data_IF_073089713846
#
_entry.id   IF_073089713846
#
_cell.length_a   1.000
_cell.length_b   1.000
_cell.length_c   1.000
_cell.angle_alpha   90.00
_cell.angle_beta   90.00
_cell.angle_gamma   90.00
#
_symmetry.space_group_name_H-M   'P 1'
#
loop_
_entity.id
_entity.type
_entity.pdbx_description
1 polymer ?
#
# COMPACT_ATOMS: atom_id res chain seq x y z
N UNK A 1 2.26 2.42 11.15
CA UNK A 1 2.10 1.41 11.19
C UNK A 1 3.85 0.39 11.35
N UNK A 2 3.90 -1.19 11.54
CA UNK A 2 4.85 -1.17 11.95
C UNK A 2 5.70 -1.45 10.23
N UNK A 3 6.62 -1.80 10.21
CA UNK A 3 7.51 -2.48 8.74
C UNK A 3 6.70 -3.96 7.85
N UNK A 4 6.19 -4.64 8.67
CA UNK A 4 5.85 -5.74 8.05
C UNK A 4 4.06 -5.42 7.90
N UNK A 5 3.53 -4.57 8.57
CA UNK A 5 1.76 -4.17 8.25
C UNK A 5 2.09 -3.01 7.13
N UNK A 6 3.52 -2.44 6.97
CA UNK A 6 3.40 -1.51 5.68
C UNK A 6 3.08 -2.55 4.83
N UNK A 7 4.33 -3.17 4.56
CA UNK A 7 4.79 -4.91 3.46
C UNK A 7 3.49 -5.19 3.36
N UNK A 8 2.43 -5.75 3.92
CA UNK A 8 0.74 -6.06 4.11
C UNK A 8 -0.22 -4.98 3.18
N UNK A 9 0.52 -3.86 2.86
CA UNK A 9 -0.03 -2.88 2.08
C UNK A 9 0.05 -3.04 0.95
N UNK A 10 1.01 -3.15 0.09
CA UNK A 10 1.65 -3.51 -1.06
C UNK A 10 0.82 -5.02 -1.64
N UNK A 11 0.84 -6.21 -0.64
CA UNK A 11 0.20 -7.41 -1.23
C UNK A 11 -1.22 -6.77 -1.21
N UNK A 12 -1.83 -7.36 -2.89
CA UNK A 12 -3.18 -7.69 -3.01
C UNK A 12 -4.10 -8.41 -2.18
N UNK A 13 -5.32 -8.21 -2.03
CA UNK A 13 -6.31 -8.79 -1.13
C UNK A 13 -6.01 -9.16 0.29
N UNK A 14 -4.79 -8.73 1.10
CA UNK A 14 -4.46 -8.71 2.23
C UNK A 14 -5.35 -7.85 3.51
N UNK A 15 -5.85 -8.00 3.96
CA UNK A 15 -6.51 -6.91 4.86
C UNK A 15 -7.01 -8.03 6.50
N UNK A 16 -5.88 -7.63 7.65
CA UNK A 16 -6.39 -8.39 8.60
C UNK A 16 -7.80 -7.88 9.18
N UNK A 17 -8.31 -7.01 8.96
CA UNK A 17 -10.00 -6.31 9.02
C UNK A 17 -10.71 -7.29 9.00
N UNK A 18 -10.79 -8.16 7.94
CA UNK A 18 -11.22 -9.55 7.88
C UNK A 18 -11.65 -10.33 8.74
N UNK A 19 -11.05 -10.43 9.95
CA UNK A 19 -11.53 -10.80 11.06
C UNK A 19 -12.57 -9.93 12.05
N UNK A 20 -12.73 -8.73 11.20
CA UNK A 20 -14.02 -8.23 12.14
C UNK A 20 -14.67 -7.35 11.44
N UNK A 21 -15.94 -7.83 11.49
CA UNK A 21 -17.15 -7.52 10.07
C UNK A 21 -17.44 -5.62 10.57
N UNK A 22 -17.22 -5.03 11.69
CA UNK A 22 -17.31 -3.87 11.88
C UNK A 22 -16.67 -3.00 11.21
N UNK A 23 -15.33 -3.35 10.66
CA UNK A 23 -14.63 -2.46 9.80
C UNK A 23 -14.68 -2.59 8.29
N UNK A 24 -14.99 -1.21 7.14
CA UNK A 24 -14.98 -1.31 6.39
C UNK A 24 -14.04 -1.61 5.34
N UNK A 25 -12.87 -1.76 5.67
CA UNK A 25 -11.53 -1.95 4.68
C UNK A 25 -11.31 -3.50 4.89
N UNK A 26 -12.45 -4.32 4.01
CA UNK A 26 -12.28 -5.72 4.05
C UNK A 26 -11.66 -6.58 3.00
N UNK A 27 -11.47 -6.08 1.54
CA UNK A 27 -10.59 -6.70 0.50
C UNK A 27 -9.30 -6.73 0.36
N UNK A 28 -8.66 -5.37 1.58
CA UNK A 28 -6.89 -5.04 1.10
C UNK A 28 -6.79 -4.12 0.03
N UNK A 29 -7.96 -4.03 -1.36
CA UNK A 29 -7.18 -3.33 -2.59
C UNK A 29 -7.82 -1.33 -2.13
N UNK A 30 -7.93 -1.03 -1.35
CA UNK A 30 -8.76 0.09 -1.16
C UNK A 30 -7.72 1.55 -1.19
N UNK A 31 -6.66 1.09 -1.16
CA UNK A 31 -5.61 2.04 -0.94
C UNK A 31 -4.90 2.13 -2.05
N UNK A 32 -4.47 0.89 -2.71
CA UNK A 32 -3.91 0.67 -4.13
C UNK A 32 -4.81 1.37 -5.06
N UNK A 33 -6.12 1.14 -5.75
CA UNK A 33 -7.37 1.35 -6.32
C UNK A 33 -7.40 2.83 -6.18
N UNK A 34 -7.45 2.85 -5.16
CA UNK A 34 -7.74 4.40 -4.64
C UNK A 34 -6.74 5.55 -5.37
N UNK A 35 -5.61 5.19 -4.77
CA UNK A 35 -4.25 6.12 -4.92
C UNK A 35 -3.84 6.13 -6.47
N UNK A 36 -3.86 4.39 -7.09
CA UNK A 36 -3.81 4.59 -8.81
C UNK A 36 -4.48 5.15 -10.23
N UNK A 37 -6.55 5.64 -8.85
CA UNK A 37 -7.12 5.83 -10.00
C UNK A 37 -7.00 7.78 -9.81
N UNK A 38 -6.33 8.20 -9.04
CA UNK A 38 -5.94 9.62 -9.05
C UNK A 38 -4.28 10.09 -9.17
N UNK A 39 -3.89 9.34 -8.91
CA UNK A 39 -2.47 9.73 -9.45
C UNK A 39 -1.80 8.41 -10.11
N UNK A 40 -0.51 8.92 -11.23
CA UNK A 40 0.02 8.12 -11.27
C UNK A 40 1.31 7.49 -10.36
N UNK A 41 2.05 8.45 -8.96
CA UNK A 41 2.10 7.67 -7.95
C UNK A 41 1.53 8.31 -7.01
N UNK A 42 2.32 7.64 -5.65
CA UNK A 42 2.06 7.55 -4.72
C UNK A 42 3.07 7.17 -3.23
N UNK A 43 2.96 8.39 -2.37
CA UNK A 43 3.98 7.93 -0.98
C UNK A 43 3.42 8.17 0.16
N UNK A 44 3.59 7.18 1.10
CA UNK A 44 2.53 6.76 2.44
C UNK A 44 3.90 7.24 3.29
N UNK A 45 3.91 8.04 4.65
CA UNK A 45 4.46 7.94 5.11
C UNK A 45 3.87 7.58 6.58
N UNK A 46 4.74 6.57 7.65
CA UNK A 46 3.54 6.03 8.49
C UNK A 46 4.96 6.92 9.64
N UNK A 47 4.34 6.73 11.40
CA UNK A 47 5.58 6.17 12.45
C UNK A 47 4.36 5.55 13.10
N UNK A 48 4.97 4.22 14.40
CA UNK A 48 4.37 3.84 15.19
C UNK A 48 5.60 3.65 15.85
N UNK A 49 5.66 3.63 17.15
CA UNK A 49 6.72 3.16 18.41
C UNK A 49 7.94 3.74 18.20
N UNK A 50 7.97 5.06 17.66
CA UNK A 50 9.61 5.80 17.10
C UNK A 50 9.97 5.50 15.77
N UNK A 51 9.38 4.11 15.79
CA UNK A 51 9.68 3.62 13.89
C UNK A 51 8.96 4.70 13.00
N UNK A 52 9.68 5.10 11.80
CA UNK A 52 9.14 6.13 10.97
C UNK A 52 9.66 5.20 9.77
N UNK A 53 8.80 4.65 8.77
CA UNK A 53 8.28 4.06 7.49
C UNK A 53 7.61 4.79 6.20
N UNK A 54 8.13 4.79 5.21
CA UNK A 54 8.10 4.80 3.91
C UNK A 54 7.71 3.97 3.14
N UNK A 55 6.87 3.91 2.01
CA UNK A 55 6.19 3.32 1.22
C UNK A 55 5.98 4.42 -0.60
N UNK A 56 6.95 3.82 -1.32
CA UNK A 56 6.68 4.64 -2.63
C UNK A 56 6.35 4.01 -3.51
N UNK A 57 4.79 3.69 -4.23
CA UNK A 57 4.20 3.10 -4.85
C UNK A 57 4.65 4.02 -6.45
N UNK A 58 5.28 3.90 -7.43
CA UNK A 58 5.60 4.96 -8.66
C UNK A 58 5.59 4.05 -9.87
N UNK A 59 5.03 4.26 -10.62
CA UNK A 59 4.53 3.74 -12.11
C UNK A 59 5.26 4.57 -13.43
N UNK A 60 5.68 6.18 -12.17
CA UNK A 60 6.86 6.87 -13.06
C UNK A 60 8.12 6.01 -13.34
N UNK A 61 8.57 5.31 -11.70
CA UNK A 61 9.78 4.88 -11.74
C UNK A 61 9.96 3.21 -12.27
N UNK A 62 8.82 3.10 -12.67
CA UNK A 62 8.56 1.43 -13.33
C UNK A 62 8.93 1.89 -15.35
N UNK A 63 7.68 2.90 -15.06
CA UNK A 63 8.32 2.87 -16.86
C UNK A 63 9.35 3.72 -17.63
N UNK A 64 10.01 4.35 -16.53
CA UNK A 64 11.15 5.00 -16.94
C UNK A 64 11.99 3.96 -16.67
N UNK A 65 11.82 2.82 -16.43
CA UNK A 65 13.18 2.33 -16.29
C UNK A 65 12.71 0.61 -16.96
N UNK A 66 11.78 0.45 -17.65
CA UNK A 66 10.98 -0.27 -17.99
C UNK A 66 10.51 -1.50 -17.58
N UNK A 67 10.52 -1.70 -16.18
CA UNK A 67 9.97 -2.24 -15.04
C UNK A 67 8.88 -3.07 -15.34
N UNK A 68 8.40 -4.01 -15.40
CA UNK A 68 7.05 -5.46 -15.95
C UNK A 68 6.21 -5.58 -14.19
N UNK A 69 7.32 -5.79 -13.36
CA UNK A 69 6.75 -6.51 -12.38
C UNK A 69 6.58 -5.56 -11.13
N UNK A 70 5.22 -5.56 -10.83
CA UNK A 70 4.90 -4.94 -9.40
C UNK A 70 4.45 -5.91 -8.41
N UNK A 71 5.57 -5.84 -7.37
CA UNK A 71 5.66 -6.49 -6.06
C UNK A 71 4.50 -6.39 -5.01
#
# INVERSE_FOLDING_TARGET
MSKDEMLSVVSFGFSNKRLNPGMVGQYGNGLKSGAMRIGKDFILFTKKEGLMTCLLLSRTFHEENNLKEAL
#
